data_IF_239973158084
#
_entry.id   IF_239973158084
#
_cell.length_a   1.000
_cell.length_b   1.000
_cell.length_c   1.000
_cell.angle_alpha   90.00
_cell.angle_beta   90.00
_cell.angle_gamma   90.00
#
_symmetry.space_group_name_H-M   'P 1'
#
loop_
_entity.id
_entity.type
_entity.pdbx_description
1 polymer ?
#
# COMPACT_ATOMS: atom_id res chain seq x y z
N UNK A 1 -58.52 -45.73 -39.94
CA UNK A 1 -58.86 -44.47 -38.82
C UNK A 1 -57.90 -44.00 -38.45
N UNK A 2 -58.32 -42.95 -37.53
CA UNK A 2 -57.68 -42.17 -36.74
C UNK A 2 -56.56 -41.80 -36.38
N UNK A 3 -55.83 -40.67 -36.60
CA UNK A 3 -54.27 -40.50 -36.61
C UNK A 3 -54.64 -39.40 -34.98
N UNK A 4 -53.76 -39.36 -34.01
CA UNK A 4 -53.75 -38.92 -32.60
C UNK A 4 -52.07 -38.18 -33.00
N UNK A 5 -52.30 -36.75 -32.08
CA UNK A 5 -50.66 -36.69 -32.27
C UNK A 5 -50.69 -35.83 -30.84
N UNK A 6 -49.32 -36.01 -30.08
CA UNK A 6 -48.97 -35.43 -29.25
C UNK A 6 -47.08 -34.70 -29.45
N UNK A 7 -47.22 -33.75 -29.95
CA UNK A 7 -46.67 -32.60 -29.21
C UNK A 7 -44.80 -32.77 -28.56
N UNK A 8 -43.94 -32.37 -29.70
CA UNK A 8 -42.51 -32.29 -29.21
C UNK A 8 -42.37 -31.04 -28.27
N UNK A 9 -42.22 -31.29 -27.34
CA UNK A 9 -41.62 -30.25 -26.58
C UNK A 9 -40.70 -30.59 -24.97
N UNK A 10 -39.44 -30.74 -25.07
CA UNK A 10 -38.34 -29.30 -25.23
C UNK A 10 -37.83 -28.31 -24.25
N UNK A 11 -36.70 -29.23 -23.60
CA UNK A 11 -35.42 -28.26 -22.67
C UNK A 11 -34.42 -28.57 -22.83
N UNK A 12 -33.47 -27.80 -23.57
CA UNK A 12 -32.40 -27.86 -23.65
C UNK A 12 -31.74 -28.49 -21.78
N UNK A 13 -30.56 -29.25 -21.53
CA UNK A 13 -30.29 -29.15 -20.33
C UNK A 13 -29.20 -27.57 -20.12
N UNK A 14 -29.72 -26.98 -19.46
CA UNK A 14 -29.28 -25.52 -18.44
C UNK A 14 -27.84 -25.60 -18.62
N UNK A 15 -26.89 -25.73 -19.84
CA UNK A 15 -25.32 -25.01 -19.11
C UNK A 15 -25.40 -24.03 -18.34
N UNK A 16 -25.61 -24.27 -16.99
CA UNK A 16 -25.06 -23.37 -15.91
C UNK A 16 -23.76 -22.35 -16.43
N UNK A 17 -23.78 -21.60 -17.59
CA UNK A 17 -22.34 -20.70 -17.40
C UNK A 17 -22.54 -19.62 -16.25
N UNK A 18 -22.17 -20.44 -15.20
CA UNK A 18 -21.36 -19.71 -13.86
C UNK A 18 -20.50 -18.38 -14.94
N UNK A 19 -20.76 -17.29 -15.24
CA UNK A 19 -20.28 -16.45 -15.19
C UNK A 19 -19.48 -15.64 -14.28
N UNK A 20 -17.93 -16.53 -13.84
CA UNK A 20 -17.38 -15.95 -13.13
C UNK A 20 -16.77 -14.95 -13.06
N UNK A 21 -17.30 -13.87 -13.02
CA UNK A 21 -16.55 -12.37 -12.83
C UNK A 21 -14.98 -12.13 -12.23
N UNK A 22 -13.90 -12.96 -12.73
CA UNK A 22 -12.88 -12.88 -12.56
C UNK A 22 -12.18 -11.48 -12.37
N UNK A 23 -12.78 -10.85 -11.34
CA UNK A 23 -11.99 -9.58 -11.33
C UNK A 23 -10.26 -10.07 -11.06
N UNK A 24 -9.54 -10.05 -11.94
CA UNK A 24 -8.37 -10.22 -12.07
C UNK A 24 -7.82 -8.79 -11.20
N UNK A 25 -7.67 -8.56 -9.41
CA UNK A 25 -7.29 -7.58 -9.24
C UNK A 25 -5.59 -8.01 -9.43
N UNK A 26 -5.41 -7.06 -10.27
CA UNK A 26 -3.70 -6.51 -10.63
C UNK A 26 -3.25 -6.09 -9.49
N UNK A 27 -2.35 -6.82 -8.53
CA UNK A 27 -1.77 -6.10 -7.13
C UNK A 27 -0.50 -5.29 -7.92
N UNK A 28 -0.83 -3.88 -8.56
CA UNK A 28 0.26 -3.06 -8.90
C UNK A 28 1.27 -2.79 -7.65
N UNK A 29 2.66 -3.03 -8.40
CA UNK A 29 3.91 -2.80 -7.08
C UNK A 29 4.34 -1.80 -7.43
N UNK A 30 4.73 -0.57 -6.56
CA UNK A 30 5.90 0.14 -6.74
C UNK A 30 7.26 -0.37 -6.53
N UNK A 31 8.00 -0.73 -7.52
CA UNK A 31 9.78 -0.87 -7.86
C UNK A 31 10.23 -0.02 -6.80
N UNK A 32 10.56 -0.34 -5.55
CA UNK A 32 11.91 0.35 -4.98
C UNK A 32 13.17 1.19 -5.66
N UNK A 33 13.65 2.30 -6.37
CA UNK A 33 14.45 3.36 -6.85
C UNK A 33 15.57 3.39 -6.04
N UNK A 34 15.51 4.56 -4.95
CA UNK A 34 16.10 4.49 -3.70
C UNK A 34 14.82 4.86 -2.90
N UNK A 35 15.53 5.30 -1.57
CA UNK A 35 14.91 5.48 -0.39
C UNK A 35 13.55 6.35 -0.06
N UNK A 36 13.87 7.09 -1.08
CA UNK A 36 12.50 8.30 -1.45
C UNK A 36 11.59 8.29 -2.33
N UNK A 37 11.93 7.18 -3.51
CA UNK A 37 11.39 7.11 -4.75
C UNK A 37 10.83 5.16 -5.00
N UNK A 38 9.73 5.21 -5.84
CA UNK A 38 9.69 3.95 -6.46
C UNK A 38 9.19 4.86 -7.77
N UNK A 39 8.73 3.53 -8.74
CA UNK A 39 8.22 3.34 -9.76
C UNK A 39 7.27 2.31 -10.06
N UNK A 40 6.35 2.38 -11.05
CA UNK A 40 5.09 1.86 -11.29
C UNK A 40 5.44 0.90 -12.91
N UNK A 41 5.43 -0.06 -13.07
CA UNK A 41 5.34 -0.99 -14.15
C UNK A 41 5.15 -0.04 -16.02
N UNK A 42 4.13 0.70 -15.56
CA UNK A 42 3.71 1.76 -16.76
C UNK A 42 4.48 3.21 -16.68
N UNK A 43 5.72 3.24 -15.99
CA UNK A 43 6.46 4.40 -15.59
C UNK A 43 5.95 5.82 -14.87
N UNK A 44 4.78 5.35 -14.14
CA UNK A 44 4.00 6.78 -13.39
C UNK A 44 5.34 6.14 -12.20
N UNK A 45 5.90 7.42 -11.14
CA UNK A 45 6.71 7.28 -10.22
C UNK A 45 6.09 8.49 -9.11
N UNK A 46 6.45 7.89 -8.15
CA UNK A 46 6.40 8.26 -6.80
C UNK A 46 7.45 8.54 -6.41
N UNK A 47 7.79 10.28 -5.99
CA UNK A 47 9.07 10.92 -5.70
C UNK A 47 8.24 11.45 -4.77
N UNK A 48 9.24 11.22 -3.14
CA UNK A 48 8.91 11.93 -1.50
C UNK A 48 10.16 13.31 -1.50
N UNK A 49 10.91 13.43 -2.35
CA UNK A 49 11.71 14.68 -2.40
C UNK A 49 11.04 15.44 -2.11
N UNK A 50 10.23 16.15 -2.77
CA UNK A 50 8.98 17.40 -2.46
C UNK A 50 8.78 17.53 -0.81
N UNK A 51 8.38 16.22 -0.24
CA UNK A 51 7.92 16.08 0.92
C UNK A 51 8.86 15.71 2.39
N UNK A 52 10.47 15.51 1.96
CA UNK A 52 11.35 15.73 2.44
C UNK A 52 11.98 16.65 2.93
N UNK A 53 12.21 17.21 4.02
CA UNK A 53 12.94 18.28 4.70
C UNK A 53 13.71 18.44 5.16
N UNK A 54 14.88 19.42 5.31
CA UNK A 54 15.68 19.65 6.84
C UNK A 54 15.22 19.44 8.08
N UNK A 55 13.68 19.50 7.87
CA UNK A 55 12.78 19.73 9.47
C UNK A 55 12.31 18.06 8.93
N UNK A 56 12.40 17.63 10.38
CA UNK A 56 11.35 17.01 10.72
C UNK A 56 9.69 17.13 10.71
N UNK A 57 8.67 16.25 10.09
CA UNK A 57 7.19 16.55 10.71
C UNK A 57 7.05 15.99 12.21
N UNK A 58 6.15 16.30 12.61
CA UNK A 58 5.36 15.82 13.46
C UNK A 58 4.10 15.21 13.56
N UNK A 59 4.33 13.99 13.74
CA UNK A 59 2.41 13.15 14.11
C UNK A 59 1.92 12.86 15.46
N UNK A 60 1.18 12.14 15.09
CA UNK A 60 0.47 11.42 16.26
C UNK A 60 -0.41 10.31 16.17
N UNK A 61 -0.42 8.96 16.86
CA UNK A 61 -0.94 8.10 16.70
C UNK A 61 -1.30 7.71 17.72
N UNK A 62 -3.07 7.54 17.82
CA UNK A 62 -3.86 7.04 18.92
C UNK A 62 -3.68 8.45 19.64
N UNK A 63 -3.95 7.62 21.06
CA UNK A 63 -3.85 8.16 22.06
C UNK A 63 -2.47 9.19 22.80
N UNK A 64 -1.92 10.25 22.07
CA UNK A 64 -1.37 11.06 22.28
C UNK A 64 0.30 10.45 22.31
N UNK A 65 0.95 9.42 21.10
CA UNK A 65 2.05 9.24 21.24
C UNK A 65 2.67 10.03 20.18
N UNK A 66 3.42 10.51 19.89
CA UNK A 66 4.19 11.68 19.22
C UNK A 66 5.20 10.70 18.48
N UNK A 67 5.01 11.21 16.97
CA UNK A 67 6.34 10.92 16.38
C UNK A 67 7.25 12.25 15.39
N UNK A 68 8.28 11.74 15.50
CA UNK A 68 8.78 12.99 14.52
C UNK A 68 9.16 12.35 13.78
N UNK A 69 9.62 12.50 12.14
CA UNK A 69 9.66 11.64 10.82
C UNK A 69 10.51 12.72 9.88
N UNK A 70 10.51 11.68 8.88
CA UNK A 70 11.55 12.37 7.50
C UNK A 70 11.52 11.67 6.39
N UNK A 71 10.76 11.22 5.33
CA UNK A 71 10.59 10.34 4.68
C UNK A 71 11.54 9.20 4.00
N UNK A 72 13.10 10.40 3.67
CA UNK A 72 14.16 9.90 3.27
C UNK A 72 15.56 10.80 3.69
N UNK A 73 15.24 11.61 4.36
CA UNK A 73 16.52 12.00 5.10
C UNK A 73 16.43 11.57 6.32
N UNK A 74 17.65 10.70 6.85
CA UNK A 74 17.30 10.45 8.56
C UNK A 74 17.93 12.05 9.27
N UNK A 75 17.48 11.66 10.31
CA UNK A 75 17.66 13.05 11.44
C UNK A 75 18.10 11.78 12.76
N UNK A 76 19.55 13.13 13.36
CA UNK A 76 19.62 12.74 15.01
C UNK A 76 19.54 13.79 15.99
N UNK A 77 18.62 15.16 15.68
CA UNK A 77 18.33 15.95 16.70
C UNK A 77 16.86 15.52 17.57
N UNK A 78 16.77 14.57 17.98
CA UNK A 78 16.16 13.67 19.38
C UNK A 78 17.26 13.22 19.49
N UNK A 79 16.84 13.48 21.00
CA UNK A 79 17.82 12.67 21.62
C UNK A 79 17.39 11.24 22.83
N UNK A 80 18.03 10.28 22.18
CA UNK A 80 17.45 8.63 21.87
C UNK A 80 17.58 8.42 20.72
N UNK A 81 17.58 9.06 19.91
CA UNK A 81 17.08 9.11 18.09
C UNK A 81 18.04 9.17 17.40
N UNK A 82 19.38 8.43 16.75
CA UNK A 82 20.14 8.53 16.74
C UNK A 82 20.13 8.03 14.62
N UNK A 83 20.31 8.91 13.63
CA UNK A 83 20.43 8.32 12.47
C UNK A 83 19.24 7.87 11.67
N UNK A 84 17.86 8.12 12.41
CA UNK A 84 16.74 7.14 12.32
C UNK A 84 15.34 7.99 11.70
N UNK A 85 14.60 7.86 10.30
CA UNK A 85 13.87 8.15 9.61
C UNK A 85 12.83 8.83 10.45
N UNK A 86 12.53 7.85 11.64
CA UNK A 86 11.17 7.72 12.64
C UNK A 86 11.90 7.75 13.94
N UNK A 87 11.25 8.58 14.68
CA UNK A 87 11.67 8.53 16.28
C UNK A 87 10.68 8.90 17.19
N UNK A 88 9.87 8.00 17.95
CA UNK A 88 9.00 8.06 18.69
C UNK A 88 9.57 8.73 20.39
N UNK A 89 8.58 10.36 19.73
CA UNK A 89 9.09 11.29 21.25
C UNK A 89 8.40 11.02 22.43
N UNK A 90 8.86 10.63 23.57
CA UNK A 90 8.29 10.92 24.98
C UNK A 90 9.58 11.37 25.94
N UNK A 91 8.80 11.27 27.11
CA UNK A 91 10.51 11.36 28.06
C UNK A 91 11.59 10.88 27.88
N UNK A 92 11.35 9.82 27.22
CA UNK A 92 12.82 8.61 26.60
C UNK A 92 12.27 8.32 25.22
N UNK A 93 12.52 9.12 24.82
CA UNK A 93 12.63 8.81 23.03
C UNK A 93 13.45 8.03 22.41
N UNK A 94 12.54 7.23 21.84
CA UNK A 94 13.04 5.90 20.98
C UNK A 94 12.95 5.92 19.60
N UNK A 95 14.18 4.99 19.06
CA UNK A 95 13.88 4.74 17.44
C UNK A 95 12.46 3.82 17.25
N UNK A 96 12.01 4.41 15.93
CA UNK A 96 10.55 3.72 15.33
C UNK A 96 10.92 3.25 13.69
N UNK A 97 12.11 4.01 13.64
CA UNK A 97 12.10 3.42 11.97
C UNK A 97 13.55 4.18 11.36
N UNK A 98 14.25 3.24 11.04
CA UNK A 98 15.65 3.34 9.93
C UNK A 98 15.49 3.83 8.48
N UNK A 99 16.15 4.13 7.92
CA UNK A 99 16.53 4.47 6.66
C UNK A 99 15.55 3.58 5.37
N UNK A 100 16.02 2.56 6.43
CA UNK A 100 15.88 1.35 4.74
C UNK A 100 14.43 1.26 5.00
N UNK A 101 13.69 1.67 3.63
CA UNK A 101 12.49 1.71 2.98
C UNK A 101 11.75 0.57 2.23
N UNK A 102 10.42 0.03 2.92
CA UNK A 102 9.90 -0.66 1.57
C UNK A 102 8.71 0.26 1.10
N UNK A 103 8.60 -0.09 -0.12
CA UNK A 103 7.03 0.30 -1.13
C UNK A 103 6.36 -0.53 -1.32
N UNK A 104 4.91 -0.34 -1.11
CA UNK A 104 4.07 -1.49 -1.07
C UNK A 104 2.69 -0.62 -1.29
N UNK A 105 2.04 -1.17 -2.41
CA UNK A 105 0.65 -0.72 -2.91
C UNK A 105 -1.11 -1.10 -1.83
N UNK A 106 -1.28 -0.32 -1.38
CA UNK A 106 -2.72 -0.57 -0.34
C UNK A 106 -3.63 -1.40 -1.54
N UNK A 107 -4.99 -2.02 -0.61
CA UNK A 107 -6.12 -2.54 -1.19
C UNK A 107 -7.13 -1.27 -2.30
N UNK A 108 -6.25 -0.18 -1.55
CA UNK A 108 -7.37 1.34 -2.22
C UNK A 108 -6.40 1.90 -3.15
N UNK A 109 -5.15 1.22 -3.79
CA UNK A 109 -4.21 2.29 -4.77
C UNK A 109 -3.03 2.97 -3.92
N UNK A 110 -3.25 3.05 -2.61
CA UNK A 110 -2.38 4.28 -1.89
C UNK A 110 -0.72 3.40 -2.21
N UNK A 111 0.19 4.45 -2.46
CA UNK A 111 1.29 3.42 -1.89
C UNK A 111 1.77 4.39 -0.51
N UNK A 112 1.93 2.94 0.34
CA UNK A 112 2.47 2.74 1.43
C UNK A 112 3.59 2.92 1.76
N UNK A 113 4.71 3.87 2.64
CA UNK A 113 5.98 3.18 2.79
C UNK A 113 6.04 2.63 4.48
N UNK A 114 7.08 1.67 3.76
CA UNK A 114 7.01 1.10 5.14
C UNK A 114 8.60 0.77 5.56
N UNK A 115 8.48 1.38 7.11
CA UNK A 115 10.03 1.46 7.70
C UNK A 115 10.07 0.77 8.75
N UNK A 116 11.46 -0.24 8.84
CA UNK A 116 11.49 -1.25 9.51
C UNK A 116 12.09 -0.86 10.85
N UNK A 117 12.18 -1.01 12.00
CA UNK A 117 12.31 -0.25 13.43
C UNK A 117 13.33 -1.24 13.98
#
# INVERSE_FOLDING_TARGET
MAFRNQRTAGTLPIFFIIILKITFSTSETCEKIDTCSCKFKYGSMVNLTAVDGTSKKRGEKGTGRKFDWNPCTPFSSVTGCDSVTVCQVSVASQPAGTKDTEFSVDSAGNVVINIWS
#
